data_IF_990495906487
#
_entry.id   IF_990495906487
#
_cell.length_a   1.000
_cell.length_b   1.000
_cell.length_c   1.000
_cell.angle_alpha   90.00
_cell.angle_beta   90.00
_cell.angle_gamma   90.00
#
_symmetry.space_group_name_H-M   'P 1'
#
loop_
_entity.id
_entity.type
_entity.pdbx_description
1 polymer ?
#
# COMPACT_ATOMS: atom_id res chain seq x y z
N UNK A 1 -45.74 -19.33 29.51
CA UNK A 1 -44.61 -18.31 30.11
C UNK A 1 -43.03 -18.48 29.58
N UNK A 2 -42.79 -18.33 28.45
CA UNK A 2 -41.76 -16.80 27.98
C UNK A 2 -40.51 -17.07 28.61
N UNK A 3 -38.93 -16.96 27.84
CA UNK A 3 -38.48 -16.72 26.60
C UNK A 3 -37.67 -17.39 26.24
N UNK A 4 -37.60 -17.70 25.15
CA UNK A 4 -36.62 -17.28 24.09
C UNK A 4 -35.29 -17.19 23.99
N UNK A 5 -34.01 -17.68 23.65
CA UNK A 5 -32.69 -17.79 23.52
C UNK A 5 -33.00 -17.43 21.79
N UNK A 6 -33.22 -16.29 21.34
CA UNK A 6 -32.92 -16.12 19.93
C UNK A 6 -30.71 -16.35 19.24
N UNK A 7 -30.75 -16.94 19.19
CA UNK A 7 -28.97 -17.11 18.26
C UNK A 7 -29.16 -15.54 17.59
N UNK A 8 -28.34 -15.06 17.32
CA UNK A 8 -28.33 -14.42 15.98
C UNK A 8 -27.35 -14.71 14.83
N UNK A 9 -27.22 -15.62 14.70
CA UNK A 9 -26.57 -16.06 13.04
C UNK A 9 -26.82 -15.20 12.12
N UNK A 10 -25.67 -14.21 11.95
CA UNK A 10 -26.02 -13.57 10.30
C UNK A 10 -25.02 -13.35 9.52
N UNK A 11 -24.72 -14.54 8.87
CA UNK A 11 -24.08 -14.71 7.56
C UNK A 11 -24.74 -13.70 7.02
N UNK A 12 -23.79 -12.29 6.51
CA UNK A 12 -23.90 -11.35 5.17
C UNK A 12 -23.36 -12.22 4.36
N UNK A 13 -24.14 -12.36 3.53
CA UNK A 13 -23.16 -12.31 2.00
C UNK A 13 -22.24 -11.23 1.05
N UNK A 14 -21.09 -11.04 1.92
CA UNK A 14 -20.11 -10.09 1.21
C UNK A 14 -19.95 -10.38 -0.58
N UNK A 15 -20.63 -10.29 -1.42
CA UNK A 15 -20.41 -10.36 -2.95
C UNK A 15 -19.32 -8.87 -2.94
N UNK A 16 -18.41 -9.70 -2.89
CA UNK A 16 -17.05 -8.76 -3.52
C UNK A 16 -17.36 -8.43 -5.24
N UNK A 17 -17.56 -7.38 -5.43
CA UNK A 17 -17.31 -7.26 -7.36
C UNK A 17 -15.94 -8.03 -7.77
N UNK A 18 -16.25 -9.18 -7.75
CA UNK A 18 -14.99 -10.12 -8.63
C UNK A 18 -15.16 -9.89 -9.92
N UNK A 19 -14.03 -8.76 -10.61
CA UNK A 19 -14.05 -9.14 -11.93
C UNK A 19 -13.15 -10.13 -12.20
N UNK A 20 -13.98 -11.22 -12.39
CA UNK A 20 -13.48 -12.84 -13.01
C UNK A 20 -13.65 -12.22 -14.60
N UNK A 21 -12.27 -12.33 -14.70
CA UNK A 21 -12.02 -12.45 -16.57
C UNK A 21 -10.96 -13.37 -16.89
N UNK A 22 -11.02 -14.15 -17.33
CA UNK A 22 -10.63 -15.03 -18.05
C UNK A 22 -11.24 -15.71 -18.92
N UNK A 23 -10.89 -15.53 -20.52
CA UNK A 23 -10.77 -16.09 -21.76
C UNK A 23 -12.23 -16.77 -22.31
N UNK A 24 -12.50 -16.27 -23.59
CA UNK A 24 -13.52 -17.13 -24.52
C UNK A 24 -13.56 -15.90 -25.86
N UNK A 25 -12.28 -16.59 -26.46
CA UNK A 25 -12.43 -16.23 -28.23
C UNK A 25 -12.90 -15.11 -29.11
N UNK A 26 -11.91 -14.68 -30.07
CA UNK A 26 -11.87 -13.84 -30.83
C UNK A 26 -13.02 -13.95 -31.94
N UNK A 27 -13.54 -12.86 -32.78
CA UNK A 27 -13.66 -12.74 -34.16
C UNK A 27 -13.15 -11.13 -34.52
N UNK A 28 -12.04 -10.85 -34.99
CA UNK A 28 -11.74 -9.96 -36.42
C UNK A 28 -12.81 -8.62 -36.40
N UNK A 29 -12.57 -7.17 -36.56
CA UNK A 29 -12.63 -6.70 -37.98
C UNK A 29 -11.77 -5.65 -37.61
N UNK A 30 -11.02 -4.75 -38.64
CA UNK A 30 -9.98 -3.45 -38.48
C UNK A 30 -11.55 -1.99 -38.68
N UNK A 31 -10.69 -1.41 -38.17
CA UNK A 31 -10.37 -0.76 -39.86
C UNK A 31 -10.06 1.28 -38.33
N UNK A 32 -8.79 1.77 -39.10
CA UNK A 32 -8.40 3.14 -39.05
C UNK A 32 -9.29 3.97 -39.16
N UNK A 33 -9.53 4.99 -38.27
CA UNK A 33 -9.90 6.67 -38.56
C UNK A 33 -8.81 7.49 -38.16
N UNK A 34 -8.43 8.00 -38.92
CA UNK A 34 -7.81 9.49 -39.13
C UNK A 34 -8.53 10.38 -38.55
N UNK A 35 -7.57 10.84 -37.07
CA UNK A 35 -8.97 12.65 -37.04
C UNK A 35 -7.92 13.80 -37.49
N UNK A 36 -8.49 14.39 -38.54
CA UNK A 36 -7.37 15.25 -39.02
C UNK A 36 -7.98 16.97 -38.31
N UNK A 37 -7.36 18.00 -38.67
CA UNK A 37 -7.44 19.46 -38.05
C UNK A 37 -8.58 20.25 -38.34
N UNK A 38 -8.97 20.99 -38.20
CA UNK A 38 -8.77 22.26 -38.41
C UNK A 38 -10.31 23.55 -37.90
N UNK A 39 -9.85 23.98 -37.23
CA UNK A 39 -10.89 25.67 -36.72
C UNK A 39 -12.08 25.88 -37.14
N UNK A 40 -12.75 26.93 -36.55
CA UNK A 40 -12.70 28.05 -35.40
C UNK A 40 -14.11 28.51 -35.17
N UNK A 41 -14.45 29.15 -34.41
CA UNK A 41 -15.00 30.55 -34.03
C UNK A 41 -15.36 30.83 -32.46
N UNK A 42 -14.80 32.09 -32.38
CA UNK A 42 -14.55 32.96 -31.71
C UNK A 42 -16.27 33.35 -30.60
N UNK A 43 -16.02 33.12 -29.41
CA UNK A 43 -16.67 34.31 -28.25
C UNK A 43 -15.82 35.13 -27.11
N UNK A 44 -15.48 36.47 -26.96
CA UNK A 44 -15.22 36.78 -25.95
C UNK A 44 -16.46 36.96 -24.91
N UNK A 45 -15.45 36.34 -23.81
CA UNK A 45 -16.05 37.61 -22.70
C UNK A 45 -15.31 37.23 -20.99
N UNK A 46 -15.77 38.65 -20.24
CA UNK A 46 -14.37 38.56 -19.44
C UNK A 46 -14.92 38.01 -18.36
N UNK A 47 -13.79 37.96 -17.71
CA UNK A 47 -13.55 38.06 -15.52
C UNK A 47 -14.40 36.61 -15.12
N UNK A 48 -13.42 36.02 -14.59
CA UNK A 48 -13.08 35.62 -13.39
C UNK A 48 -11.66 34.84 -12.93
N UNK A 49 -11.31 35.00 -11.90
CA UNK A 49 -9.32 34.45 -11.83
C UNK A 49 -10.35 33.47 -11.51
N UNK A 50 -9.40 32.24 -12.02
CA UNK A 50 -9.22 30.93 -11.54
C UNK A 50 -8.04 30.49 -10.86
N UNK A 51 -8.33 30.96 -9.68
CA UNK A 51 -6.84 30.42 -8.74
C UNK A 51 -6.14 28.97 -9.24
N UNK A 52 -5.73 29.05 -10.32
CA UNK A 52 -4.54 27.52 -10.45
C UNK A 52 -3.81 27.20 -9.19
N UNK A 53 -4.54 26.11 -8.46
CA UNK A 53 -4.31 25.69 -6.96
C UNK A 53 -2.48 24.90 -8.03
N UNK A 54 -1.45 26.01 -7.22
CA UNK A 54 -0.18 26.03 -8.14
C UNK A 54 0.31 24.64 -7.17
N UNK A 55 0.58 23.12 -7.86
CA UNK A 55 1.22 22.43 -6.86
C UNK A 55 2.68 22.96 -6.61
N UNK A 56 2.84 23.34 -5.18
CA UNK A 56 4.07 23.25 -4.33
C UNK A 56 3.73 23.11 -3.04
N UNK A 57 5.16 21.86 -2.72
CA UNK A 57 4.66 20.96 -1.55
C UNK A 57 5.21 21.65 -0.69
N UNK A 58 4.46 22.16 0.44
CA UNK A 58 4.86 22.17 1.78
C UNK A 58 3.40 22.07 2.33
N UNK A 59 2.80 21.44 3.08
CA UNK A 59 1.42 21.38 3.85
C UNK A 59 1.76 22.33 5.08
N UNK A 60 1.17 23.60 4.67
CA UNK A 60 1.17 24.37 5.55
C UNK A 60 0.19 24.28 6.82
N UNK A 61 0.43 23.54 7.45
CA UNK A 61 -0.68 23.50 8.38
C UNK A 61 -0.59 24.60 9.55
N UNK A 62 -1.90 25.70 9.11
CA UNK A 62 -1.78 26.98 10.07
C UNK A 62 -1.95 26.33 11.45
N UNK A 63 -0.96 26.22 12.32
CA UNK A 63 -0.96 26.14 13.63
C UNK A 63 -0.98 27.28 14.40
N UNK A 64 -2.60 26.88 15.88
CA UNK A 64 -2.66 27.86 16.07
C UNK A 64 -1.38 28.31 16.99
N UNK A 65 -1.32 29.76 17.50
CA UNK A 65 -0.62 30.18 18.46
C UNK A 65 -0.55 29.11 19.89
N UNK A 66 0.99 28.84 19.91
CA UNK A 66 1.44 27.99 21.29
C UNK A 66 0.84 26.55 20.85
N UNK A 67 0.75 26.26 19.81
CA UNK A 67 0.39 24.85 19.42
C UNK A 67 1.60 24.52 18.86
N UNK A 68 1.77 22.99 18.61
CA UNK A 68 2.71 22.20 17.57
C UNK A 68 1.99 21.15 16.85
N UNK A 69 2.83 21.24 15.53
CA UNK A 69 2.31 19.92 13.97
C UNK A 69 2.46 18.80 15.15
N UNK A 70 1.48 17.67 15.24
CA UNK A 70 0.90 16.32 15.67
C UNK A 70 2.74 15.62 15.02
N UNK A 71 2.99 14.72 16.19
CA UNK A 71 4.26 13.76 15.44
C UNK A 71 2.88 12.09 15.90
N UNK A 72 3.92 11.65 15.10
CA UNK A 72 3.05 9.99 15.15
C UNK A 72 2.92 9.58 16.34
N UNK A 73 3.36 9.93 17.55
CA UNK A 73 3.48 9.34 18.84
C UNK A 73 2.44 9.92 19.70
N UNK A 74 1.61 10.86 19.31
CA UNK A 74 0.62 11.79 19.46
C UNK A 74 -0.14 11.28 19.09
N UNK A 75 -0.25 10.93 17.99
CA UNK A 75 -2.10 9.81 17.51
C UNK A 75 -2.39 8.67 18.25
N UNK A 76 -3.47 9.04 19.03
CA UNK A 76 -4.38 7.45 19.71
C UNK A 76 -4.59 6.39 18.30
N UNK A 77 -4.50 5.40 18.97
CA UNK A 77 -5.35 3.76 18.11
C UNK A 77 -6.20 4.03 17.05
N UNK A 78 -7.83 4.52 18.12
CA UNK A 78 -8.19 5.12 17.23
C UNK A 78 -9.05 6.12 18.02
N UNK A 79 -8.84 7.30 16.51
CA UNK A 79 -9.80 8.30 17.09
C UNK A 79 -11.46 8.85 16.66
N UNK A 80 -12.24 9.53 17.61
CA UNK A 80 -13.35 10.05 16.64
C UNK A 80 -12.98 11.22 16.18
N UNK A 81 -13.43 10.65 14.74
CA UNK A 81 -14.01 11.86 13.49
C UNK A 81 -15.10 12.60 13.72
N UNK A 82 -15.89 12.62 14.48
CA UNK A 82 -17.29 13.19 14.97
C UNK A 82 -18.23 12.65 13.91
N UNK A 83 -19.50 13.36 13.83
CA UNK A 83 -20.14 12.87 12.77
C UNK A 83 -19.56 13.04 11.44
N UNK A 84 -19.47 12.13 10.87
CA UNK A 84 -18.98 12.37 8.76
C UNK A 84 -20.15 11.91 8.35
N UNK A 85 -20.85 11.78 7.37
CA UNK A 85 -21.69 11.30 6.49
C UNK A 85 -22.96 11.03 7.25
N UNK A 86 -23.37 12.09 8.13
CA UNK A 86 -24.99 11.87 8.74
C UNK A 86 -24.78 10.53 10.20
N UNK A 87 -23.34 10.10 10.39
CA UNK A 87 -23.42 9.36 11.20
C UNK A 87 -21.65 9.18 11.86
N UNK A 88 -21.40 8.60 12.96
CA UNK A 88 -20.09 8.74 13.75
C UNK A 88 -19.44 7.86 12.83
N UNK A 89 -17.93 8.38 12.91
CA UNK A 89 -16.68 8.33 12.07
C UNK A 89 -15.28 7.91 12.65
N UNK A 90 -14.97 6.77 12.44
CA UNK A 90 -13.38 6.86 13.62
C UNK A 90 -12.24 6.46 12.39
N UNK A 91 -10.94 7.35 12.80
CA UNK A 91 -10.15 7.03 12.26
C UNK A 91 -9.23 6.21 13.00
N UNK A 92 -8.55 4.61 12.38
CA UNK A 92 -8.01 4.06 12.83
C UNK A 92 -6.56 4.06 12.79
N UNK A 93 -5.39 3.99 13.78
CA UNK A 93 -4.10 4.47 13.23
C UNK A 93 -3.31 2.74 13.78
N UNK A 94 -3.82 1.90 14.15
CA UNK A 94 -3.48 0.47 14.79
C UNK A 94 -1.80 0.55 15.20
N UNK A 95 -1.11 0.11 14.67
CA UNK A 95 0.31 -0.27 15.12
C UNK A 95 1.53 1.20 14.48
N UNK A 96 0.45 2.11 14.33
CA UNK A 96 1.41 3.24 13.65
C UNK A 96 2.37 3.19 12.41
N UNK A 97 2.11 1.72 11.72
CA UNK A 97 2.69 1.51 10.25
C UNK A 97 2.70 2.59 8.75
N UNK A 98 1.86 3.66 9.15
CA UNK A 98 1.57 4.54 8.21
C UNK A 98 0.32 3.91 7.33
N UNK A 99 -0.16 2.75 7.71
CA UNK A 99 -1.41 2.61 7.62
C UNK A 99 -2.73 2.96 8.11
N UNK A 100 -3.75 3.35 7.59
CA UNK A 100 -4.24 4.10 7.99
C UNK A 100 -5.89 3.63 8.00
N UNK A 101 -7.08 3.64 8.71
CA UNK A 101 -8.34 3.61 7.73
C UNK A 101 -9.75 4.59 8.72
N UNK A 102 -10.20 4.32 8.17
CA UNK A 102 -11.47 5.54 8.72
C UNK A 102 -12.91 4.20 8.23
N UNK A 103 -13.19 4.18 9.44
CA UNK A 103 -14.76 3.47 9.71
C UNK A 103 -15.69 4.38 10.08
N UNK A 104 -16.98 3.90 9.57
CA UNK A 104 -18.36 3.90 9.53
C UNK A 104 -18.75 2.46 10.29
N UNK A 105 -19.07 2.33 11.81
CA UNK A 105 -19.37 1.11 11.91
C UNK A 105 -20.51 0.15 11.34
N UNK A 106 -20.41 -1.24 10.92
CA UNK A 106 -21.24 -1.79 10.44
C UNK A 106 -21.55 -1.74 8.88
N UNK A 107 -20.88 -0.57 8.31
CA UNK A 107 -21.68 0.26 7.38
C UNK A 107 -20.75 0.10 6.18
N UNK A 108 -19.62 0.69 6.44
CA UNK A 108 -19.00 1.44 5.33
C UNK A 108 -17.00 1.44 6.38
N UNK A 109 -16.08 1.48 5.28
CA UNK A 109 -14.66 1.63 5.94
C UNK A 109 -13.49 2.43 4.49
N UNK A 110 -13.14 2.63 4.97
CA UNK A 110 -11.69 2.87 3.82
C UNK A 110 -10.34 2.61 4.54
N UNK A 111 -9.73 1.48 4.03
CA UNK A 111 -7.94 1.48 4.36
C UNK A 111 -6.89 2.39 3.25
N UNK A 112 -6.36 3.13 4.28
CA UNK A 112 -5.48 3.64 2.98
C UNK A 112 -3.82 3.92 3.55
N UNK A 113 -2.75 3.97 2.52
CA UNK A 113 -1.47 4.54 3.08
C UNK A 113 -1.14 5.72 3.25
N UNK A 114 -0.33 6.31 4.12
CA UNK A 114 0.03 7.79 4.31
C UNK A 114 0.99 7.59 5.07
N UNK A 115 2.57 8.16 4.52
CA UNK A 115 3.23 8.50 5.37
C UNK A 115 2.87 9.36 6.12
N UNK A 116 3.10 9.39 7.45
CA UNK A 116 2.82 10.20 8.64
C UNK A 116 4.00 11.70 8.58
N UNK A 117 3.84 12.18 7.63
CA UNK A 117 4.58 13.78 7.38
C UNK A 117 4.06 14.77 7.76
N UNK A 118 4.48 15.77 8.71
CA UNK A 118 4.60 16.99 8.95
C UNK A 118 2.25 17.42 9.33
N UNK A 119 2.52 16.10 10.60
CA UNK A 119 1.44 15.73 11.23
C UNK A 119 0.27 15.90 9.86
N UNK A 120 0.20 15.02 8.63
CA UNK A 120 -0.99 14.70 7.87
C UNK A 120 -1.00 13.56 7.40
N UNK A 121 -1.74 12.82 7.73
CA UNK A 121 -2.40 11.60 6.24
C UNK A 121 -3.11 12.24 5.18
N UNK A 122 -2.92 12.05 3.94
CA UNK A 122 -3.73 12.01 2.71
C UNK A 122 -4.63 10.49 2.49
N UNK A 123 -5.79 10.50 2.06
CA UNK A 123 -6.40 9.60 1.33
C UNK A 123 -6.68 9.78 0.07
N UNK A 124 -7.50 8.90 -0.86
CA UNK A 124 -8.00 8.73 -1.90
C UNK A 124 -7.34 7.57 -2.47
N UNK A 125 -8.20 7.21 -4.08
CA UNK A 125 -8.46 6.14 -4.52
C UNK A 125 -7.20 5.53 -5.40
N UNK A 126 -6.09 6.65 -5.32
CA UNK A 126 -4.69 6.28 -5.50
C UNK A 126 -3.78 5.93 -4.46
N UNK A 127 -4.07 5.56 -3.24
CA UNK A 127 -3.35 5.13 -1.86
C UNK A 127 -4.13 4.36 -0.86
N UNK A 128 -4.85 3.98 -1.55
CA UNK A 128 -6.32 2.95 -0.42
C UNK A 128 -7.39 1.97 -1.28
N UNK A 129 -7.89 1.33 -0.40
CA UNK A 129 -9.23 1.16 -1.15
C UNK A 129 -10.49 1.44 0.16
N UNK A 130 -11.73 1.13 -0.64
CA UNK A 130 -12.50 1.23 0.38
C UNK A 130 -13.79 0.61 -0.32
N UNK A 131 -14.67 0.29 0.92
CA UNK A 131 -15.38 -0.64 0.88
C UNK A 131 -16.78 -0.43 1.80
N UNK A 132 -18.08 -0.91 1.60
CA UNK A 132 -19.37 -0.79 2.16
C UNK A 132 -20.46 -1.53 1.47
N UNK A 133 -21.79 -1.18 2.13
CA UNK A 133 -22.73 -1.63 1.60
C UNK A 133 -23.47 -0.85 0.46
N UNK A 134 -23.62 -1.70 -0.13
CA UNK A 134 -24.54 -1.29 -1.67
C UNK A 134 -25.68 -0.72 -1.52
N UNK A 135 -25.84 0.66 -1.67
CA UNK A 135 -27.34 1.25 -1.51
C UNK A 135 -27.47 1.71 -0.43
N UNK A 136 -26.64 1.79 0.23
CA UNK A 136 -26.69 2.46 1.91
C UNK A 136 -26.00 3.90 1.50
N UNK A 137 -26.94 4.80 2.19
CA UNK A 137 -26.39 6.44 2.06
C UNK A 137 -25.09 6.38 2.20
N UNK A 138 -25.07 6.26 3.51
CA UNK A 138 -23.41 6.52 4.20
C UNK A 138 -22.24 6.00 3.29
N UNK A 139 -22.28 4.80 2.75
CA UNK A 139 -21.67 3.89 1.77
C UNK A 139 -21.07 5.09 0.74
N UNK A 140 -22.32 4.98 -0.01
CA UNK A 140 -22.22 6.39 -0.94
C UNK A 140 -21.78 7.53 -0.56
N UNK A 141 -21.82 8.43 0.19
CA UNK A 141 -21.27 9.61 0.84
C UNK A 141 -19.45 9.60 1.34
N UNK A 142 -19.63 8.14 1.63
CA UNK A 142 -18.20 7.88 1.98
C UNK A 142 -17.37 7.16 0.75
N UNK A 143 -17.82 6.99 -0.16
CA UNK A 143 -17.44 6.85 -1.28
C UNK A 143 -17.09 7.89 -2.18
N UNK A 144 -18.31 8.84 -2.26
CA UNK A 144 -17.77 10.18 -3.00
C UNK A 144 -16.57 10.79 -2.54
N UNK A 145 -16.73 10.84 -0.78
CA UNK A 145 -15.53 11.67 -0.10
C UNK A 145 -13.78 10.80 -0.47
N UNK A 146 -14.13 9.48 -0.69
CA UNK A 146 -12.97 8.49 -1.03
C UNK A 146 -12.63 9.18 -2.61
N UNK A 147 -13.37 8.93 -3.65
CA UNK A 147 -13.31 9.87 -5.06
C UNK A 147 -12.21 10.80 -5.09
N UNK A 148 -13.00 11.91 -4.34
CA UNK A 148 -12.30 13.39 -3.93
C UNK A 148 -10.97 13.67 -3.41
N UNK A 149 -11.04 11.71 -2.56
CA UNK A 149 -9.81 12.02 -1.89
C UNK A 149 -9.44 13.44 -0.80
N UNK A 150 -8.18 13.43 -0.13
CA UNK A 150 -8.25 14.47 0.97
C UNK A 150 -6.88 14.61 1.91
N UNK A 151 -6.97 15.06 2.89
CA UNK A 151 -5.67 15.45 3.90
C UNK A 151 -7.14 15.30 5.31
N UNK A 152 -6.20 14.63 6.48
CA UNK A 152 -6.41 14.77 7.67
C UNK A 152 -5.28 15.49 8.75
N UNK A 153 -5.38 16.83 8.66
CA UNK A 153 -3.95 17.24 9.15
C UNK A 153 -4.33 17.04 10.86
N UNK A 154 -3.31 16.93 11.49
CA UNK A 154 -3.17 17.11 13.39
C UNK A 154 -2.49 18.10 13.90
N UNK A 155 -2.72 18.69 14.90
CA UNK A 155 -1.77 19.20 15.63
C UNK A 155 -2.47 19.30 17.10
N UNK A 156 -1.07 19.58 18.20
CA UNK A 156 -1.59 19.44 19.60
C UNK A 156 -1.46 20.95 19.52
N UNK A 157 -2.69 21.16 20.72
CA UNK A 157 -3.01 22.99 21.08
C UNK A 157 -1.58 23.45 22.21
N UNK A 158 -2.02 24.60 22.28
CA UNK A 158 -1.19 25.37 24.21
C UNK A 158 -1.80 24.33 25.37
N UNK A 159 -3.08 23.28 25.33
CA UNK A 159 -3.29 22.96 26.38
C UNK A 159 -3.04 21.21 26.13
N UNK A 160 -1.83 21.01 25.38
CA UNK A 160 -1.29 19.90 25.02
C UNK A 160 -2.38 18.59 24.72
N UNK A 161 -3.30 18.55 24.12
CA UNK A 161 -4.47 18.21 23.22
C UNK A 161 -4.85 17.89 21.87
N UNK A 162 -4.94 16.76 21.26
CA UNK A 162 -4.38 16.71 20.52
C UNK A 162 -5.80 17.30 19.40
N UNK A 163 -5.64 17.72 18.09
CA UNK A 163 -6.81 18.22 17.42
C UNK A 163 -6.76 18.02 15.93
N UNK A 164 -7.87 17.74 15.23
CA UNK A 164 -7.69 17.08 14.02
C UNK A 164 -8.44 17.99 12.64
N UNK A 165 -7.96 19.09 11.71
CA UNK A 165 -8.79 19.11 10.43
C UNK A 165 -9.23 18.18 9.13
N UNK A 166 -10.18 18.41 8.66
CA UNK A 166 -10.04 17.41 7.49
C UNK A 166 -10.40 18.61 6.48
N UNK A 167 -9.21 18.43 5.33
CA UNK A 167 -9.38 19.43 4.42
C UNK A 167 -9.12 20.67 4.25
N UNK A 168 -8.79 20.97 5.44
CA UNK A 168 -8.19 22.48 5.94
C UNK A 168 -9.23 22.98 6.06
N UNK A 169 -10.79 22.42 6.72
CA UNK A 169 -11.33 23.09 7.58
C UNK A 169 -10.99 23.30 9.26
N UNK A 170 -11.79 24.37 9.80
CA UNK A 170 -11.93 23.96 11.43
C UNK A 170 -11.19 22.98 12.14
N UNK A 171 -10.07 23.44 13.39
CA UNK A 171 -9.40 22.27 14.09
C UNK A 171 -10.85 21.86 15.05
N UNK A 172 -10.70 20.56 15.22
CA UNK A 172 -11.94 20.17 16.04
C UNK A 172 -11.11 19.06 16.77
N UNK A 173 -11.30 18.71 18.52
CA UNK A 173 -10.77 17.82 19.39
C UNK A 173 -10.96 16.79 19.03
N UNK A 174 -9.65 15.87 19.30
CA UNK A 174 -9.61 14.49 18.88
C UNK A 174 -9.96 13.46 20.23
N UNK A 175 -11.32 12.94 19.98
CA UNK A 175 -11.64 12.11 21.37
C UNK A 175 -10.82 10.72 20.82
N UNK A 176 -10.08 9.94 21.51
CA UNK A 176 -9.17 8.55 21.60
C UNK A 176 -10.91 7.92 22.01
N UNK A 177 -11.44 6.62 21.17
CA UNK A 177 -12.48 6.10 21.54
C UNK A 177 -11.69 4.65 21.73
N UNK A 178 -12.32 3.85 22.81
CA UNK A 178 -12.46 2.36 22.76
C UNK A 178 -12.57 1.48 22.23
N UNK A 179 -11.96 0.70 21.41
CA UNK A 179 -13.10 -0.33 20.70
C UNK A 179 -12.79 -1.85 21.35
N UNK A 180 -14.02 -2.38 20.89
CA UNK A 180 -13.87 -3.55 22.05
C UNK A 180 -13.34 -4.77 21.33
N UNK A 181 -12.25 -5.39 21.80
CA UNK A 181 -11.18 -6.48 21.08
C UNK A 181 -11.97 -7.62 20.75
N UNK A 182 -12.43 -8.22 19.98
CA UNK A 182 -12.76 -9.77 19.27
C UNK A 182 -12.18 -10.62 20.40
N UNK A 183 -12.29 -11.54 21.59
CA UNK A 183 -11.82 -11.97 22.58
C UNK A 183 -10.52 -13.00 22.50
N UNK A 184 -10.79 -13.72 21.02
CA UNK A 184 -9.86 -14.19 20.32
C UNK A 184 -8.91 -13.92 18.97
N UNK A 185 -8.92 -12.65 18.67
CA UNK A 185 -8.26 -11.96 17.63
C UNK A 185 -6.77 -10.95 18.21
N UNK A 186 -5.77 -11.11 17.37
CA UNK A 186 -5.20 -10.33 17.19
C UNK A 186 -5.82 -9.13 16.99
N UNK A 187 -4.66 -8.11 17.74
CA UNK A 187 -5.27 -6.60 18.12
C UNK A 187 -4.25 -5.68 17.55
N UNK A 188 -3.24 -6.46 17.29
CA UNK A 188 -1.76 -5.35 17.28
C UNK A 188 -1.23 -5.69 16.27
N UNK A 189 -0.77 -4.77 14.97
CA UNK A 189 0.08 -5.37 13.66
C UNK A 189 1.39 -6.20 14.18
N UNK A 190 2.31 -5.73 15.27
CA UNK A 190 3.69 -5.52 16.02
C UNK A 190 3.28 -7.21 16.41
N UNK A 191 2.17 -7.69 16.68
CA UNK A 191 2.22 -9.16 17.15
C UNK A 191 2.56 -10.26 16.06
N UNK A 192 2.70 -9.44 14.67
CA UNK A 192 2.97 -10.33 13.26
C UNK A 192 4.55 -9.88 13.15
N UNK A 193 5.07 -9.21 13.15
CA UNK A 193 6.45 -8.89 12.82
C UNK A 193 7.41 -10.11 13.36
N UNK A 194 7.86 -10.64 12.41
CA UNK A 194 9.51 -11.41 12.54
C UNK A 194 8.23 -12.47 12.11
N UNK A 195 7.02 -12.88 11.82
CA UNK A 195 6.72 -14.14 11.60
C UNK A 195 6.57 -14.67 10.28
N UNK A 196 5.99 -15.91 9.95
CA UNK A 196 6.28 -16.28 8.91
C UNK A 196 4.72 -17.41 9.41
N UNK A 197 3.77 -17.09 8.61
CA UNK A 197 2.45 -17.96 8.55
C UNK A 197 1.87 -18.70 7.09
N UNK A 198 2.22 -20.21 7.13
CA UNK A 198 2.01 -21.35 6.49
C UNK A 198 0.53 -21.59 6.57
N UNK A 199 -0.28 -20.67 5.31
CA UNK A 199 -1.76 -21.06 5.60
C UNK A 199 -2.57 -21.91 4.71
N UNK A 200 -3.46 -22.42 4.79
CA UNK A 200 -4.52 -23.77 3.84
C UNK A 200 -5.84 -23.07 3.84
N UNK A 201 -5.85 -23.48 2.90
CA UNK A 201 -7.66 -23.60 2.89
C UNK A 201 -7.45 -24.62 1.74
N UNK A 202 -8.28 -25.67 2.26
CA UNK A 202 -7.96 -27.21 1.18
C UNK A 202 -6.75 -27.30 0.32
N UNK A 203 -6.65 -27.51 -0.46
CA UNK A 203 -5.36 -27.69 -1.52
C UNK A 203 -4.41 -26.51 -1.78
N UNK A 204 -5.04 -25.16 -1.15
CA UNK A 204 -4.58 -23.98 -1.55
C UNK A 204 -3.24 -23.77 -0.77
N UNK A 205 -2.25 -23.07 -1.23
CA UNK A 205 -1.32 -23.01 -0.32
C UNK A 205 -0.68 -21.50 -0.47
N UNK A 206 -0.56 -20.99 0.55
CA UNK A 206 0.07 -19.17 0.90
C UNK A 206 0.28 -19.40 1.97
N UNK A 207 1.65 -18.04 1.73
CA UNK A 207 2.64 -18.07 2.52
C UNK A 207 2.69 -16.42 2.78
N UNK A 208 2.82 -16.18 4.20
CA UNK A 208 2.70 -14.49 4.87
C UNK A 208 4.03 -14.04 5.41
N UNK A 209 4.93 -13.54 5.28
CA UNK A 209 5.97 -13.37 5.37
C UNK A 209 5.33 -12.00 6.30
N UNK A 210 5.99 -11.65 7.41
CA UNK A 210 5.68 -10.28 8.12
C UNK A 210 6.54 -9.65 8.98
N UNK A 211 7.44 -8.51 8.11
CA UNK A 211 8.13 -7.31 8.62
C UNK A 211 7.72 -6.44 9.62
N UNK A 212 8.35 -5.01 9.82
CA UNK A 212 7.59 -4.37 10.52
C UNK A 212 7.00 -3.43 9.48
N UNK A 213 5.59 -3.39 9.66
CA UNK A 213 4.49 -2.62 9.15
C UNK A 213 4.34 -3.19 7.64
N UNK A 214 5.33 -4.29 7.16
CA UNK A 214 5.34 -4.88 5.58
C UNK A 214 5.10 -6.01 5.83
N UNK A 215 4.42 -6.59 4.51
CA UNK A 215 4.40 -8.51 4.56
C UNK A 215 4.76 -8.36 2.64
N UNK A 216 5.29 -9.79 2.96
CA UNK A 216 5.08 -10.63 1.85
C UNK A 216 4.14 -11.43 1.66
N UNK A 217 3.35 -12.19 0.46
CA UNK A 217 2.20 -12.67 0.39
C UNK A 217 3.08 -13.76 -0.66
N UNK A 218 3.32 -15.74 -0.68
CA UNK A 218 3.44 -15.75 -1.70
C UNK A 218 2.41 -16.69 -1.93
N UNK A 219 2.46 -17.64 -3.36
CA UNK A 219 2.02 -18.60 -3.75
C UNK A 219 1.81 -19.45 -4.64
N UNK A 220 1.62 -21.06 -4.99
CA UNK A 220 2.12 -21.64 -6.30
C UNK A 220 0.78 -20.86 -7.30
N UNK A 221 0.81 -20.52 -8.36
CA UNK A 221 -0.12 -20.36 -9.38
C UNK A 221 0.76 -21.17 -10.45
N UNK A 222 -0.81 -20.98 -11.62
CA UNK A 222 -0.74 -21.89 -12.89
C UNK A 222 1.00 -22.07 -13.26
N UNK A 223 1.67 -20.15 -13.46
CA UNK A 223 2.80 -20.30 -14.33
C UNK A 223 3.68 -19.82 -12.86
N UNK A 224 3.88 -20.39 -11.76
CA UNK A 224 5.00 -20.93 -11.10
C UNK A 224 4.42 -20.03 -9.58
N UNK A 225 5.92 -19.01 -9.02
CA UNK A 225 5.61 -18.47 -7.95
C UNK A 225 4.82 -17.25 -8.17
N UNK A 226 3.57 -17.28 -7.65
CA UNK A 226 3.09 -15.87 -7.85
C UNK A 226 3.73 -15.51 -6.36
N UNK A 227 3.49 -13.99 -6.04
CA UNK A 227 3.42 -13.16 -4.92
C UNK A 227 3.37 -11.49 -4.71
N UNK A 228 2.79 -11.16 -3.88
CA UNK A 228 2.66 -9.51 -3.70
C UNK A 228 3.33 -9.08 -2.45
N UNK A 229 3.55 -7.98 -2.33
CA UNK A 229 4.70 -7.50 -1.26
C UNK A 229 3.81 -5.74 -0.72
N UNK A 230 3.25 -6.05 0.12
CA UNK A 230 2.99 -4.27 0.69
C UNK A 230 3.04 -3.78 2.17
N UNK A 231 2.02 -3.00 2.46
CA UNK A 231 1.28 -2.75 4.06
C UNK A 231 0.56 -3.08 4.20
N UNK A 232 0.68 -3.48 6.05
CA UNK A 232 0.12 -4.49 6.80
C UNK A 232 -0.12 -3.50 8.09
N UNK A 233 -1.15 -3.91 8.82
CA UNK A 233 -1.72 -3.12 10.20
C UNK A 233 -2.83 -3.99 10.81
N UNK A 234 -2.85 -4.05 12.00
CA UNK A 234 -4.19 -4.53 12.56
C UNK A 234 -4.92 -3.49 12.80
N UNK A 235 -6.51 -3.10 12.73
CA UNK A 235 -7.13 -2.00 12.87
C UNK A 235 -8.43 -2.70 13.87
N UNK A 236 -8.83 -2.38 14.55
CA UNK A 236 -10.33 -2.95 14.95
C UNK A 236 -10.53 -4.56 14.74
N UNK A 237 -9.07 -4.94 15.44
CA UNK A 237 -9.01 -7.09 15.24
C UNK A 237 -9.28 -7.25 13.68
N UNK A 238 -8.66 -6.47 12.66
CA UNK A 238 -8.74 -6.81 11.10
C UNK A 238 -7.23 -6.48 10.50
N UNK A 239 -7.09 -7.74 10.40
CA UNK A 239 -5.61 -7.21 9.14
C UNK A 239 -5.86 -6.70 7.87
N UNK A 240 -5.43 -5.45 8.00
CA UNK A 240 -5.92 -4.76 6.54
C UNK A 240 -4.00 -4.82 6.06
N UNK A 241 -4.38 -5.85 4.64
CA UNK A 241 -2.62 -5.57 3.82
C UNK A 241 -3.35 -5.10 2.73
N UNK A 242 -2.26 -4.05 2.55
CA UNK A 242 -2.68 -3.12 1.12
C UNK A 242 -1.17 -3.65 0.40
N UNK A 243 -1.61 -4.09 -0.99
CA UNK A 243 -1.01 -4.88 -1.88
C UNK A 243 -0.10 -3.42 -2.89
N UNK A 244 1.22 -3.49 -2.81
CA UNK A 244 1.92 -2.27 -3.41
C UNK A 244 2.59 -2.72 -5.27
N UNK A 245 3.04 -3.93 -4.63
CA UNK A 245 4.20 -4.68 -5.06
C UNK A 245 3.37 -5.72 -5.70
N UNK A 246 3.64 -6.41 -7.30
CA UNK A 246 3.11 -7.81 -7.01
C UNK A 246 3.88 -8.53 -8.67
N UNK A 247 3.57 -10.13 -8.30
CA UNK A 247 3.55 -10.54 -9.36
C UNK A 247 2.77 -11.42 -9.60
N UNK A 248 1.43 -11.12 -9.87
CA UNK A 248 0.52 -11.66 -9.61
C UNK A 248 -0.88 -11.96 -11.09
N UNK A 249 -1.41 -12.54 -11.24
CA UNK A 249 -2.44 -12.24 -12.51
C UNK A 249 -3.44 -11.23 -11.99
N UNK A 250 -4.29 -11.50 -10.96
CA UNK A 250 -5.15 -10.56 -10.19
C UNK A 250 -4.68 -9.47 -9.04
N UNK A 251 -4.58 -8.75 -9.05
CA UNK A 251 -4.24 -7.68 -8.21
C UNK A 251 -5.55 -6.99 -7.81
N UNK A 252 -5.48 -7.64 -6.03
CA UNK A 252 -6.04 -7.27 -5.08
C UNK A 252 -5.79 -6.03 -3.80
N UNK A 253 -6.02 -4.95 -4.11
CA UNK A 253 -5.35 -3.62 -3.97
C UNK A 253 -5.51 -3.49 -2.21
N UNK A 254 -6.82 -4.43 -1.68
CA UNK A 254 -6.76 -4.23 -0.45
C UNK A 254 -7.31 -5.57 -0.13
N UNK A 255 -6.43 -6.02 1.19
CA UNK A 255 -6.84 -7.21 1.56
C UNK A 255 -7.50 -7.09 3.08
N UNK A 256 -8.47 -7.79 3.60
CA UNK A 256 -8.84 -7.31 5.00
C UNK A 256 -9.28 -9.27 5.79
N UNK A 257 -8.95 -9.31 6.79
CA UNK A 257 -9.06 -10.92 7.41
C UNK A 257 -9.19 -10.46 8.59
N UNK A 258 -9.30 -11.43 9.60
CA UNK A 258 -9.32 -11.65 10.79
C UNK A 258 -8.12 -12.41 11.87
N UNK A 259 -7.17 -12.42 12.05
CA UNK A 259 -6.33 -13.29 12.99
C UNK A 259 -6.87 -13.78 14.05
N UNK A 260 -6.84 -14.67 14.31
CA UNK A 260 -6.94 -15.49 15.77
C UNK A 260 -6.14 -15.70 16.19
N UNK A 261 -6.12 -15.60 17.69
CA UNK A 261 -4.84 -15.86 18.74
C UNK A 261 -4.26 -17.62 18.11
N UNK A 262 -4.26 -18.27 17.51
CA UNK A 262 -3.75 -19.34 16.88
C UNK A 262 -3.08 -18.85 15.52
N UNK A 263 -3.45 -17.29 15.09
CA UNK A 263 -2.51 -17.25 13.64
C UNK A 263 -3.16 -18.21 12.46
N UNK A 264 -4.99 -18.47 12.43
CA UNK A 264 -5.72 -18.96 11.59
C UNK A 264 -6.18 -17.63 10.91
N UNK A 265 -6.74 -17.51 10.07
CA UNK A 265 -7.19 -16.01 8.90
C UNK A 265 -8.29 -16.60 8.19
N UNK A 266 -9.50 -15.46 8.62
CA UNK A 266 -10.05 -15.61 8.57
C UNK A 266 -10.65 -14.68 7.09
N UNK A 267 -11.50 -14.95 6.39
CA UNK A 267 -11.63 -14.00 5.03
C UNK A 267 -13.25 -13.05 5.39
N UNK A 268 -13.69 -12.05 5.12
CA UNK A 268 -14.36 -11.02 4.90
C UNK A 268 -15.91 -12.34 4.17
N UNK A 269 -15.31 -12.99 3.35
CA UNK A 269 -16.72 -14.16 2.86
C UNK A 269 -17.08 -15.34 3.67
N UNK A 270 -15.67 -15.29 5.07
CA UNK A 270 -15.94 -16.37 5.96
C UNK A 270 -15.10 -17.35 5.86
N UNK A 271 -14.53 -17.93 4.71
CA UNK A 271 -13.27 -18.80 4.03
C UNK A 271 -12.12 -18.70 5.10
N UNK A 272 -12.11 -19.87 5.53
CA UNK A 272 -10.91 -20.14 7.13
C UNK A 272 -10.02 -20.32 6.38
N UNK A 273 -8.52 -20.37 6.85
CA UNK A 273 -7.50 -20.77 6.42
C UNK A 273 -6.46 -21.15 7.43
N UNK A 274 -6.11 -22.29 7.63
CA UNK A 274 -5.37 -23.00 9.01
C UNK A 274 -4.03 -22.63 8.83
N UNK A 275 -3.28 -22.17 9.69
CA UNK A 275 -1.98 -21.34 9.72
C UNK A 275 -1.20 -21.98 10.33
N UNK A 276 0.45 -22.60 10.10
CA UNK A 276 1.12 -22.92 10.95
C UNK A 276 2.17 -21.82 11.00
N UNK A 277 2.52 -21.01 12.45
CA UNK A 277 3.21 -20.07 12.25
C UNK A 277 4.94 -20.51 12.57
N UNK A 278 5.90 -19.92 12.03
CA UNK A 278 7.35 -19.97 12.49
C UNK A 278 7.82 -18.68 12.42
N UNK A 279 8.95 -18.53 13.29
CA UNK A 279 9.77 -17.37 13.73
C UNK A 279 10.65 -16.97 12.65
N UNK A 280 11.58 -15.96 12.09
CA UNK A 280 12.05 -15.84 10.90
C UNK A 280 12.82 -14.59 11.54
N UNK A 281 14.39 -14.54 11.56
CA UNK A 281 15.05 -13.21 11.33
C UNK A 281 15.46 -12.72 10.36
N UNK A 282 15.67 -11.06 10.21
CA UNK A 282 15.79 -10.71 8.78
C UNK A 282 16.54 -9.33 9.57
N UNK A 283 17.82 -9.29 8.26
CA UNK A 283 18.01 -7.37 8.88
C UNK A 283 17.31 -6.45 8.48
N UNK A 284 16.93 -5.28 9.05
CA UNK A 284 16.59 -4.09 8.78
C UNK A 284 17.38 -3.61 8.09
N UNK A 285 16.65 -3.20 6.23
CA UNK A 285 17.76 -2.13 5.79
C UNK A 285 16.95 -0.73 5.60
N UNK A 286 17.78 -0.45 6.06
CA UNK A 286 17.11 1.23 5.88
C UNK A 286 17.04 2.15 4.75
N UNK A 287 16.06 2.49 4.36
CA UNK A 287 15.36 2.78 2.40
C UNK A 287 16.70 4.04 2.25
N UNK A 288 16.86 4.67 2.72
CA UNK A 288 17.49 5.99 2.92
C UNK A 288 18.82 5.66 2.43
N UNK A 289 19.70 4.52 3.30
CA UNK A 289 20.81 4.65 2.94
C UNK A 289 21.10 3.60 1.46
N UNK A 290 20.41 2.45 1.28
CA UNK A 290 20.69 1.62 0.33
C UNK A 290 19.86 2.58 -0.98
N UNK A 291 19.35 3.91 -1.04
CA UNK A 291 19.06 4.66 -1.89
C UNK A 291 20.39 5.17 -2.39
N UNK A 292 20.57 5.39 -4.10
CA UNK A 292 21.96 5.54 -4.79
C UNK A 292 22.43 4.89 -5.85
N UNK A 293 23.22 5.33 -6.20
CA UNK A 293 23.80 4.70 -7.38
C UNK A 293 24.90 3.27 -7.24
N UNK A 294 24.65 2.44 -8.25
CA UNK A 294 25.36 1.41 -7.90
C UNK A 294 25.80 0.35 -9.06
N UNK A 295 27.36 -0.18 -8.77
CA UNK A 295 27.44 -0.29 -10.22
C UNK A 295 27.92 -1.92 -9.99
N UNK A 296 27.88 -2.53 -11.20
CA UNK A 296 28.68 -3.78 -11.29
C UNK A 296 29.17 -4.51 -12.66
N UNK A 297 29.54 -5.04 -12.74
CA UNK A 297 30.04 -5.97 -13.73
C UNK A 297 29.79 -7.37 -14.40
N UNK A 298 29.03 -7.28 -15.42
CA UNK A 298 28.13 -8.55 -15.52
C UNK A 298 27.94 -9.46 -16.90
N UNK A 299 28.61 -10.19 -17.45
CA UNK A 299 28.40 -10.86 -18.88
C UNK A 299 29.49 -9.57 -19.82
N UNK A 300 30.37 -9.22 -19.25
CA UNK A 300 30.83 -8.18 -20.42
C UNK A 300 29.84 -6.99 -20.54
N UNK A 301 28.92 -6.51 -19.32
CA UNK A 301 28.31 -5.03 -19.74
C UNK A 301 28.61 -4.77 -18.44
N UNK A 302 29.05 -3.16 -18.44
CA UNK A 302 28.86 -2.23 -17.37
C UNK A 302 27.68 -2.17 -16.93
N UNK A 303 27.14 -2.67 -15.38
CA UNK A 303 25.66 -2.38 -15.12
C UNK A 303 25.32 -1.08 -13.80
N UNK A 304 24.76 0.00 -14.32
CA UNK A 304 24.19 0.69 -13.31
C UNK A 304 22.85 0.99 -12.68
N UNK A 305 22.56 0.42 -11.20
CA UNK A 305 21.77 0.37 -10.97
C UNK A 305 21.33 1.88 -9.95
N UNK A 306 20.14 2.42 -10.30
CA UNK A 306 19.64 3.78 -9.60
C UNK A 306 18.61 3.95 -8.73
N UNK A 307 18.81 3.60 -6.99
CA UNK A 307 17.68 3.91 -6.27
C UNK A 307 17.69 4.96 -5.52
N UNK A 308 16.60 5.63 -5.96
CA UNK A 308 16.15 6.87 -6.07
C UNK A 308 15.28 7.17 -4.57
N UNK A 309 15.09 7.68 -3.83
CA UNK A 309 14.80 8.30 -2.18
C UNK A 309 13.12 8.33 -2.37
N UNK A 310 12.67 8.87 -3.63
CA UNK A 310 11.30 8.77 -4.36
C UNK A 310 10.88 7.12 -4.11
N UNK A 311 12.14 6.71 -4.18
CA UNK A 311 11.02 4.99 -4.55
C UNK A 311 11.37 4.65 -6.01
N UNK A 312 11.98 5.44 -6.65
CA UNK A 312 11.33 5.42 -8.60
C UNK A 312 13.31 4.59 -8.48
N UNK A 313 13.57 3.76 -9.47
CA UNK A 313 14.32 2.92 -9.42
C UNK A 313 15.10 2.54 -11.35
N UNK A 314 15.98 2.63 -11.23
CA UNK A 314 16.48 2.30 -12.82
C UNK A 314 17.22 0.94 -13.24
N UNK A 315 17.54 0.30 -14.10
CA UNK A 315 18.83 -0.63 -13.88
C UNK A 315 18.59 -0.75 -15.64
N UNK A 316 20.00 0.03 -15.28
CA UNK A 316 20.79 -0.60 -16.88
C UNK A 316 22.02 -0.81 -17.28
N UNK A 317 22.01 -1.40 -18.44
CA UNK A 317 23.57 -2.09 -18.93
C UNK A 317 24.10 -1.44 -19.92
N UNK A 318 25.20 -1.39 -19.71
CA UNK A 318 25.38 -1.11 -21.87
C UNK A 318 27.36 -2.07 -21.78
N UNK A 319 27.29 -1.68 -23.23
CA UNK A 319 28.39 -2.30 -23.91
C UNK A 319 28.66 -1.47 -25.01
N UNK A 320 30.03 -0.75 -24.63
CA UNK A 320 30.66 0.04 -25.83
C UNK A 320 29.81 1.58 -26.34
N UNK A 321 29.16 1.90 -25.17
CA UNK A 321 28.52 3.07 -25.13
C UNK A 321 27.31 3.07 -25.44
N UNK A 322 26.82 1.55 -26.00
CA UNK A 322 25.26 1.56 -26.18
C UNK A 322 24.69 0.76 -25.14
N UNK A 323 22.86 1.46 -24.31
CA UNK A 323 22.29 0.83 -24.18
C UNK A 323 22.03 -0.60 -24.04
N UNK A 324 22.08 -1.76 -23.84
CA UNK A 324 22.22 -3.30 -24.08
C UNK A 324 20.55 -3.30 -23.12
N UNK A 325 20.24 -3.29 -22.08
CA UNK A 325 19.33 -3.95 -21.53
C UNK A 325 18.65 -2.12 -20.46
N UNK A 326 17.59 -2.04 -19.86
CA UNK A 326 17.08 -0.98 -19.28
C UNK A 326 15.70 -1.17 -18.84
N UNK A 327 15.68 -1.36 -17.33
CA UNK A 327 14.53 -1.54 -16.45
C UNK A 327 14.35 -0.37 -15.66
N UNK A 328 12.83 0.09 -15.46
CA UNK A 328 12.98 0.53 -14.88
C UNK A 328 11.13 1.20 -14.08
N UNK A 329 11.34 1.20 -13.47
CA UNK A 329 9.60 1.66 -12.61
C UNK A 329 9.95 1.68 -10.47
N UNK A 330 9.33 1.35 -10.54
CA UNK A 330 9.58 1.80 -8.55
C UNK A 330 10.12 0.80 -7.68
N UNK A 331 10.23 0.78 -6.61
CA UNK A 331 11.36 -0.07 -5.88
C UNK A 331 11.01 0.41 -4.09
N UNK A 332 11.00 -0.54 -3.22
CA UNK A 332 10.71 -0.77 -1.80
C UNK A 332 11.66 -1.80 -1.19
N UNK A 333 11.82 -1.24 0.33
CA UNK A 333 12.56 -2.76 0.85
C UNK A 333 12.01 -3.36 1.59
N UNK A 334 12.12 -4.48 2.33
CA UNK A 334 10.94 -5.43 3.24
C UNK A 334 12.21 -5.60 4.20
N UNK A 335 12.42 -5.20 5.98
CA UNK A 335 13.37 -5.32 6.27
C UNK A 335 14.77 -6.34 5.41
N UNK A 336 15.35 -7.05 4.65
CA UNK A 336 16.44 -7.02 3.63
C UNK A 336 15.65 -7.79 2.54
N UNK A 337 14.55 -7.81 1.90
CA UNK A 337 13.81 -8.25 0.96
C UNK A 337 14.11 -6.85 0.21
N UNK A 338 14.22 -6.63 -0.85
CA UNK A 338 14.24 -5.71 -1.95
C UNK A 338 13.29 -5.81 -3.08
N UNK A 339 12.08 -5.24 -3.56
CA UNK A 339 11.44 -5.11 -4.23
C UNK A 339 11.15 -4.28 -5.51
N UNK A 340 10.92 -4.75 -6.55
CA UNK A 340 11.18 -3.83 -7.61
C UNK A 340 10.01 -4.61 -8.72
N UNK A 341 9.47 -3.45 -9.24
CA UNK A 341 8.36 -3.19 -10.29
C UNK A 341 8.58 -2.65 -11.11
N UNK A 342 8.62 -3.21 -12.46
CA UNK A 342 9.15 -2.63 -13.63
C UNK A 342 7.73 -2.11 -14.30
N UNK A 343 7.96 -0.66 -14.64
CA UNK A 343 7.31 0.14 -15.62
C UNK A 343 7.50 -0.02 -17.04
N UNK A 344 8.84 0.33 -17.03
CA UNK A 344 9.45 0.72 -18.34
C UNK A 344 10.06 -0.53 -18.57
N UNK A 345 10.65 -1.26 -19.97
CA UNK A 345 11.61 -1.95 -20.25
C UNK A 345 12.31 -1.49 -21.51
N UNK A 346 13.54 -2.25 -21.92
CA UNK A 346 13.74 -2.03 -23.47
C UNK A 346 13.00 -3.26 -24.42
N UNK A 347 13.07 -4.15 -23.94
CA UNK A 347 12.37 -5.30 -24.30
C UNK A 347 11.09 -5.77 -23.58
N UNK A 348 9.88 -5.19 -23.46
CA UNK A 348 8.56 -5.05 -22.82
C UNK A 348 8.10 -6.59 -22.96
N UNK A 349 8.62 -7.22 -23.86
CA UNK A 349 8.08 -8.79 -24.52
C UNK A 349 9.20 -9.85 -23.73
N UNK A 350 10.43 -9.76 -23.18
CA UNK A 350 11.06 -10.65 -22.15
C UNK A 350 11.25 -9.54 -20.60
N UNK A 351 10.64 -8.50 -20.42
CA UNK A 351 10.92 -8.07 -18.85
C UNK A 351 9.60 -8.99 -17.94
N UNK A 352 10.56 -9.38 -16.78
CA UNK A 352 9.25 -9.82 -15.57
C UNK A 352 8.49 -8.16 -15.48
N UNK A 353 7.62 -8.72 -14.58
CA UNK A 353 6.46 -7.39 -14.35
C UNK A 353 7.35 -6.75 -12.88
N UNK A 354 7.47 -7.32 -11.90
CA UNK A 354 8.24 -7.57 -10.63
C UNK A 354 9.47 -8.34 -10.57
N UNK A 355 10.19 -8.39 -10.14
CA UNK A 355 11.26 -8.68 -9.43
C UNK A 355 11.82 -8.45 -7.65
N UNK A 356 11.95 -10.08 -7.16
CA UNK A 356 11.95 -9.54 -5.63
C UNK A 356 13.65 -10.64 -5.45
N UNK A 357 13.96 -10.18 -4.04
CA UNK A 357 15.27 -10.78 -3.81
C UNK A 357 15.69 -10.33 -2.35
N UNK A 358 16.62 -10.76 -1.70
CA UNK A 358 17.38 -10.94 -0.36
C UNK A 358 18.47 -10.16 -0.67
N UNK A 359 18.61 -8.94 0.16
CA UNK A 359 20.00 -8.25 0.08
C UNK A 359 20.72 -8.38 1.14
N UNK A 360 22.07 -8.58 0.97
CA UNK A 360 22.86 -9.09 2.13
C UNK A 360 24.16 -8.59 2.09
N UNK A 361 25.18 -8.79 3.15
CA UNK A 361 26.22 -7.87 3.52
C UNK A 361 26.67 -6.18 2.93
N UNK A 362 25.06 -5.88 2.88
CA UNK A 362 25.10 -4.47 3.09
C UNK A 362 25.75 -3.34 3.69
N UNK A 363 26.67 -2.80 2.90
CA UNK A 363 27.30 -1.67 3.31
C UNK A 363 27.46 -0.40 2.39
N UNK A 364 27.31 1.17 2.94
CA UNK A 364 26.44 2.23 2.58
C UNK A 364 27.87 2.23 1.83
N UNK A 365 28.96 2.01 2.02
CA UNK A 365 30.23 2.49 1.49
C UNK A 365 31.03 1.75 0.65
N UNK A 366 31.10 0.45 0.46
CA UNK A 366 31.23 -0.46 -0.44
C UNK A 366 29.98 -1.36 -1.19
N UNK A 367 29.35 -1.59 -0.91
CA UNK A 367 28.25 -2.50 -2.23
C UNK A 367 26.95 -3.25 -0.69
N UNK A 368 26.58 -4.37 -1.74
CA UNK A 368 25.43 -5.28 -1.05
C UNK A 368 25.54 -6.11 -2.42
N UNK A 369 25.33 -7.79 -1.85
CA UNK A 369 24.76 -8.77 -2.96
C UNK A 369 22.97 -8.82 -2.61
N UNK A 370 22.38 -9.12 -3.81
CA UNK A 370 20.64 -9.12 -4.07
C UNK A 370 20.90 -10.43 -5.05
N UNK A 371 20.31 -11.11 -3.93
CA UNK A 371 19.86 -12.41 -4.56
C UNK A 371 18.50 -12.41 -4.80
N UNK A 372 18.33 -12.26 -6.55
CA UNK A 372 17.33 -12.25 -7.18
C UNK A 372 16.30 -13.13 -7.69
N UNK A 373 14.83 -13.02 -7.76
CA UNK A 373 14.45 -13.41 -8.92
C UNK A 373 14.03 -13.15 -10.29
N UNK A 374 15.08 -12.01 -10.74
CA UNK A 374 15.36 -11.65 -11.83
C UNK A 374 15.49 -12.77 -12.85
N UNK A 375 14.51 -13.45 -13.64
CA UNK A 375 15.33 -14.02 -14.93
C UNK A 375 15.45 -13.75 -16.24
N UNK A 376 15.39 -12.46 -16.20
CA UNK A 376 15.21 -11.47 -17.64
C UNK A 376 16.96 -11.86 -18.04
N UNK A 377 17.14 -11.04 -19.37
CA UNK A 377 18.34 -11.49 -20.17
C UNK A 377 18.35 -10.44 -20.99
N UNK A 378 19.43 -9.42 -20.73
CA UNK A 378 20.85 -10.49 -20.28
C UNK A 378 20.38 -10.34 -18.57
N UNK A 379 21.23 -11.30 -18.25
CA UNK A 379 20.97 -11.86 -16.57
C UNK A 379 21.31 -10.18 -15.63
N UNK A 380 20.05 -9.94 -15.06
CA UNK A 380 20.96 -8.72 -13.23
C UNK A 380 21.82 -9.20 -12.63
N UNK A 381 23.24 -8.66 -12.57
CA UNK A 381 23.95 -8.88 -11.32
C UNK A 381 23.30 -9.00 -10.19
N UNK A 382 24.11 -10.23 -9.55
CA UNK A 382 23.78 -10.40 -7.92
C UNK A 382 24.46 -9.67 -7.06
N UNK A 383 25.86 -8.69 -7.44
CA UNK A 383 26.77 -8.04 -6.51
C UNK A 383 26.61 -6.98 -6.89
N UNK A 384 26.70 -5.92 -5.68
CA UNK A 384 26.35 -4.40 -6.77
C UNK A 384 27.85 -3.77 -5.57
N UNK A 385 28.20 -2.80 -6.21
CA UNK A 385 29.50 -2.18 -5.49
C UNK A 385 29.25 -0.25 -5.60
N UNK A 386 29.71 0.43 -4.74
CA UNK A 386 29.30 1.86 -4.67
C UNK A 386 30.50 2.28 -5.84
N UNK A 387 30.17 3.15 -6.30
CA UNK A 387 30.79 3.97 -7.85
C UNK A 387 31.79 4.59 -7.13
N UNK A 388 32.92 4.56 -7.61
CA UNK A 388 34.67 5.21 -7.35
C UNK A 388 34.29 5.92 -8.37
N UNK A 389 35.14 7.23 -8.13
CA UNK A 389 35.67 8.56 -8.78
C UNK A 389 36.99 8.86 -8.74
N UNK A 390 37.69 8.93 -9.53
CA UNK A 390 38.97 9.28 -9.59
C UNK A 390 39.06 10.99 -8.90
#
# INVERSE_FOLDING_TARGET
>A
MNKILKNSLWASACVSAMVLSACGDSSSTSSNVEKGDGSSSSVESSSSVAEEVSSSSVSDIDVPEGGRVATLADLEKNISLGEMFGTKAYLATGAKHDVYSIWVPDTAWMGFFSEFKDGTITFGGNNGYYAGIDGDKVTDAMGEFWKKGGTISFIVNSEDKLQFSVNGGDFQDAVSEKVPVSKNAISNGDDLKGLKLECKNGDDKVTYTFYEGRFLQESEGEDGLEWAAGYYDIQRSKLLMMQTFFNTKGYVPLTNMTVDSDYNLTSVTGATYSCSKSNFKFESIDADKIAGEWVADGDGLDWTMNLKKNGDYSVEAKKAGNTEELKAGSWDIYGDLLVLKNKQCLNPSKCVNAAKGVVSHFDAESGFDFDHSDTGTPAVPKTWTVQQYE
#
